data_IF_077966102095
#
_entry.id   IF_077966102095
#
_cell.length_a   1.000
_cell.length_b   1.000
_cell.length_c   1.000
_cell.angle_alpha   90.00
_cell.angle_beta   90.00
_cell.angle_gamma   90.00
#
_symmetry.space_group_name_H-M   'P 1'
#
loop_
_entity.id
_entity.type
_entity.pdbx_description
1 polymer ?
#
# COMPACT_ATOMS: atom_id res chain seq x y z
N UNK A 1 12.28 3.35 -0.59
CA UNK A 1 11.88 2.72 0.29
C UNK A 1 10.32 3.16 0.89
N UNK A 2 9.17 3.39 0.61
CA UNK A 2 7.73 3.80 1.03
C UNK A 2 7.36 3.40 2.19
N UNK A 3 7.21 4.43 3.57
CA UNK A 3 5.95 4.21 4.54
C UNK A 3 5.38 5.41 4.55
N UNK A 4 3.71 4.99 4.34
CA UNK A 4 3.05 6.18 4.27
C UNK A 4 2.36 6.68 5.70
N UNK A 5 2.23 5.37 6.73
CA UNK A 5 2.09 5.87 7.85
C UNK A 5 2.95 4.59 9.03
N UNK A 6 2.97 5.09 9.83
CA UNK A 6 3.24 4.14 11.10
C UNK A 6 2.42 3.25 11.62
N UNK A 7 2.99 1.76 11.46
CA UNK A 7 1.71 1.13 11.49
C UNK A 7 2.38 -0.22 12.28
N UNK A 8 1.74 -0.73 13.32
CA UNK A 8 2.34 -1.88 14.12
C UNK A 8 2.42 -3.25 13.76
N UNK A 9 3.76 -3.43 12.89
CA UNK A 9 3.83 -4.73 12.53
C UNK A 9 3.88 -4.52 10.40
N UNK A 10 4.28 -3.23 10.70
CA UNK A 10 4.86 -2.34 9.16
C UNK A 10 6.21 -3.33 8.65
N UNK A 11 5.59 -3.89 7.24
CA UNK A 11 7.02 -4.97 6.76
C UNK A 11 7.87 -3.66 5.83
N UNK A 12 7.96 -2.52 5.95
CA UNK A 12 8.18 -1.39 4.67
C UNK A 12 10.03 -1.91 4.86
N UNK A 13 10.77 -2.43 6.08
CA UNK A 13 12.35 -2.48 6.11
C UNK A 13 12.69 -4.34 5.71
N UNK A 14 11.34 -4.75 5.22
CA UNK A 14 11.61 -6.04 4.91
C UNK A 14 10.90 -6.45 3.08
N UNK A 15 10.41 -4.79 3.16
CA UNK A 15 9.50 -5.21 1.67
C UNK A 15 10.20 -5.28 0.33
N UNK A 16 11.53 -4.94 0.28
CA UNK A 16 12.20 -5.74 -0.99
C UNK A 16 12.33 -6.84 -0.90
N UNK A 17 12.65 -7.73 0.06
CA UNK A 17 12.82 -9.57 0.24
C UNK A 17 11.73 -9.96 -0.03
N UNK A 18 10.42 -9.61 0.52
CA UNK A 18 9.42 -10.20 0.24
C UNK A 18 8.93 -10.03 -1.23
N UNK A 19 9.30 -8.81 -1.80
CA UNK A 19 9.06 -8.17 -3.28
C UNK A 19 9.91 -9.30 -4.42
N UNK A 20 10.79 -10.22 -3.59
CA UNK A 20 11.80 -11.07 -4.20
C UNK A 20 11.00 -12.21 -4.52
N UNK A 21 10.93 -12.58 -3.29
CA UNK A 21 10.12 -13.75 -3.21
C UNK A 21 8.54 -14.24 -4.09
N UNK A 22 8.08 -12.53 -4.18
CA UNK A 22 7.05 -13.03 -4.36
C UNK A 22 7.02 -12.71 -6.14
N UNK A 23 8.03 -11.57 -6.90
CA UNK A 23 7.90 -11.44 -7.89
C UNK A 23 8.54 -12.98 -8.68
N UNK A 24 9.44 -13.79 -8.02
CA UNK A 24 9.83 -15.12 -8.48
C UNK A 24 8.95 -15.94 -8.90
N UNK A 25 7.57 -15.62 -8.51
CA UNK A 25 6.33 -16.33 -9.26
C UNK A 25 6.02 -15.98 -10.45
N UNK A 26 6.23 -15.15 -10.96
CA UNK A 26 6.21 -14.71 -12.66
C UNK A 26 4.85 -13.83 -12.84
N UNK A 27 3.67 -13.78 -11.67
CA UNK A 27 2.46 -12.90 -11.54
C UNK A 27 2.20 -11.28 -12.03
N UNK A 28 1.66 -10.99 -12.57
CA UNK A 28 1.61 -9.10 -12.98
C UNK A 28 0.79 -9.22 -11.58
N UNK A 29 0.40 -9.56 -11.34
CA UNK A 29 -0.79 -8.87 -10.13
C UNK A 29 -0.48 -9.13 -8.35
N UNK A 30 -0.09 -8.41 -7.75
CA UNK A 30 -0.25 -8.73 -5.90
C UNK A 30 -1.61 -8.38 -5.76
N UNK A 31 -1.85 -9.74 -4.92
CA UNK A 31 -2.94 -9.59 -3.90
C UNK A 31 -2.58 -9.76 -2.53
N UNK A 32 -2.90 -7.95 -1.52
CA UNK A 32 -2.58 -8.02 -0.32
C UNK A 32 -3.42 -7.87 0.34
N UNK A 33 -3.88 -9.24 1.21
CA UNK A 33 -5.21 -9.52 1.72
C UNK A 33 -5.30 -9.03 3.46
N UNK A 34 -4.54 -8.63 3.77
CA UNK A 34 -3.96 -8.16 5.02
C UNK A 34 -2.55 -6.60 5.07
N UNK A 35 -3.28 -5.83 4.00
CA UNK A 35 -2.73 -4.79 4.14
C UNK A 35 -1.72 -4.01 4.99
N UNK A 36 -2.44 -3.79 5.96
CA UNK A 36 -2.02 -3.06 7.20
C UNK A 36 -1.51 -1.20 6.59
N UNK A 37 -0.35 -0.76 6.57
CA UNK A 37 0.02 -0.09 6.04
C UNK A 37 0.59 -0.23 4.58
N UNK A 38 0.01 -1.03 3.62
CA UNK A 38 0.52 -0.97 2.28
C UNK A 38 1.88 -1.25 2.11
N UNK A 39 2.73 -1.41 3.18
CA UNK A 39 3.90 -1.31 2.71
C UNK A 39 4.82 -2.27 1.72
N UNK A 40 4.17 -3.29 1.67
CA UNK A 40 4.50 -4.40 0.32
C UNK A 40 4.24 -4.34 -0.64
N UNK A 41 2.70 -4.14 -0.62
CA UNK A 41 1.85 -3.43 -1.64
C UNK A 41 2.32 -1.97 -2.86
N UNK A 42 2.95 -0.94 -1.66
CA UNK A 42 3.83 0.42 -2.19
C UNK A 42 5.26 0.14 -2.94
N UNK A 43 6.01 -0.65 -2.39
CA UNK A 43 7.52 -1.46 -2.69
C UNK A 43 7.72 -2.52 -3.47
N UNK A 44 6.18 -3.67 -3.35
CA UNK A 44 6.52 -4.53 -4.29
C UNK A 44 7.06 -4.48 -6.02
N UNK A 45 6.18 -3.44 -6.34
CA UNK A 45 6.71 -2.78 -8.08
C UNK A 45 5.98 -3.80 -9.03
N UNK A 46 4.52 -4.50 -8.31
CA UNK A 46 3.52 -5.36 -9.50
C UNK A 46 2.54 -3.85 -10.11
N UNK A 47 2.55 -4.83 -11.36
CA UNK A 47 1.82 -3.35 -12.22
C UNK A 47 0.17 -3.29 -12.10
N UNK A 48 -0.16 -4.65 -11.30
CA UNK A 48 -1.52 -4.79 -10.87
C UNK A 48 -1.79 -5.05 -9.29
N UNK A 49 -2.05 -4.22 -8.10
CA UNK A 49 -2.57 -4.53 -6.88
C UNK A 49 -3.85 -4.24 -6.08
N UNK A 50 -4.16 -5.11 -5.80
CA UNK A 50 -5.16 -5.32 -4.59
C UNK A 50 -4.79 -5.05 -3.86
N UNK A 51 -5.30 -4.13 -2.70
CA UNK A 51 -5.25 -4.25 -1.62
C UNK A 51 -6.53 -4.09 -0.84
N UNK A 52 -6.66 -5.28 0.52
CA UNK A 52 -7.62 -5.30 1.05
C UNK A 52 -7.22 -5.39 2.65
N UNK A 53 -8.15 -4.57 3.75
CA UNK A 53 -8.15 -5.02 5.04
C UNK A 53 -9.34 -5.43 5.50
N UNK A 54 -9.69 -5.53 6.99
CA UNK A 54 -10.48 -5.61 7.85
C UNK A 54 -10.92 -4.32 8.18
N UNK A 55 -10.17 -3.39 8.68
CA UNK A 55 -9.91 -1.76 8.80
C UNK A 55 -10.48 -1.06 7.17
N UNK A 56 -11.61 -0.89 7.89
CA UNK A 56 -12.81 0.09 6.86
C UNK A 56 -12.02 1.76 6.40
N UNK A 57 -11.20 1.72 7.57
CA UNK A 57 -10.78 3.61 7.22
C UNK A 57 -9.27 2.97 6.64
N UNK A 58 -8.88 2.28 6.85
CA UNK A 58 -7.23 1.75 6.16
C UNK A 58 -7.51 1.52 4.55
N UNK A 59 -8.85 0.79 4.43
CA UNK A 59 -9.36 0.99 3.18
C UNK A 59 -9.63 1.85 2.14
N UNK A 60 -10.26 2.61 3.03
CA UNK A 60 -10.85 3.86 2.43
C UNK A 60 -9.86 4.83 2.20
N UNK A 61 -8.70 5.12 3.28
CA UNK A 61 -7.40 5.67 3.03
C UNK A 61 -6.72 5.66 1.65
N UNK A 62 -6.85 4.28 1.57
CA UNK A 62 -6.10 3.75 0.62
C UNK A 62 -6.52 4.23 -0.93
N UNK A 63 -8.02 4.21 -0.67
CA UNK A 63 -8.50 4.45 -2.07
C UNK A 63 -8.78 6.31 -2.55
N UNK A 64 -8.71 6.71 -1.49
CA UNK A 64 -8.70 8.41 -1.39
C UNK A 64 -7.63 9.09 -1.90
N UNK A 65 -6.24 8.29 -1.73
CA UNK A 65 -5.09 8.65 -2.08
C UNK A 65 -4.81 8.16 -3.48
N UNK A 66 -5.10 7.03 -3.58
CA UNK A 66 -5.30 6.14 -5.46
C UNK A 66 -5.78 6.94 -6.45
N UNK A 67 -7.63 7.89 -5.85
CA UNK A 67 -7.92 8.34 -6.87
C UNK A 67 -7.38 10.16 -6.98
N UNK A 68 -6.81 10.60 -8.13
CA UNK A 68 -6.03 12.06 -7.94
C UNK A 68 -7.42 13.30 -6.94
N UNK A 69 -8.53 12.65 -7.54
CA UNK A 69 -9.28 13.77 -7.52
C UNK A 69 -9.98 14.05 -5.61
N UNK A 70 -9.79 12.73 -5.15
CA UNK A 70 -9.70 12.74 -3.69
C UNK A 70 -8.76 13.09 -2.67
N UNK A 71 -7.75 12.33 -3.67
CA UNK A 71 -6.35 13.09 -2.94
C UNK A 71 -5.76 14.48 -2.62
N UNK A 72 -6.38 15.20 -4.14
CA UNK A 72 -6.00 16.40 -4.14
C UNK A 72 -6.29 16.86 -3.14
N UNK A 73 -7.71 16.84 -2.53
CA UNK A 73 -8.08 17.67 -1.10
C UNK A 73 -7.77 17.04 0.08
N UNK A 74 -7.50 16.03 0.04
CA UNK A 74 -6.88 15.48 1.23
C UNK A 74 -5.37 16.07 1.49
N UNK A 75 -5.02 16.10 0.64
CA UNK A 75 -3.04 17.13 0.75
C UNK A 75 -3.33 18.26 0.76
N UNK A 76 -4.42 19.28 0.40
CA UNK A 76 -4.84 20.39 0.78
C UNK A 76 -5.07 20.58 2.54
N UNK A 77 -5.49 19.92 3.20
CA UNK A 77 -6.27 19.58 4.56
C UNK A 77 -5.02 19.20 5.29
N UNK A 78 -4.20 18.41 4.88
CA UNK A 78 -3.49 18.19 5.80
C UNK A 78 -1.88 19.01 5.35
N UNK A 79 -2.33 20.16 4.35
CA UNK A 79 -0.76 20.68 4.49
C UNK A 79 -0.94 21.99 5.78
N UNK A 80 -1.62 21.99 6.58
CA UNK A 80 -1.55 23.44 7.56
C UNK A 80 -1.24 24.30 7.55
#
# INVERSE_FOLDING_TARGET
MISLIPYIGGKHRISGVVAGHLRASGCDTLVDVFGGSAAVTLNAGFTKRIYNDADGDLVNLFRVIADPATRAPLLHRLRW
#
